data_IF_178109742600
#
_entry.id   IF_178109742600
#
_cell.length_a   1.000
_cell.length_b   1.000
_cell.length_c   1.000
_cell.angle_alpha   90.00
_cell.angle_beta   90.00
_cell.angle_gamma   90.00
#
_symmetry.space_group_name_H-M   'P 1'
#
loop_
_entity.id
_entity.type
_entity.pdbx_description
1 polymer ?
#
# COMPACT_ATOMS: atom_id res chain seq x y z
N UNK A 1 15.99 15.80 -13.36
CA UNK A 1 14.94 16.24 -12.55
C UNK A 1 15.36 17.25 -11.35
N UNK A 2 14.25 18.47 -11.08
CA UNK A 2 15.08 19.38 -9.96
C UNK A 2 14.86 19.10 -8.44
N UNK A 3 15.44 19.25 -7.86
CA UNK A 3 15.44 18.63 -6.10
C UNK A 3 13.77 18.43 -5.51
N UNK A 4 13.23 19.82 -5.97
CA UNK A 4 11.78 19.30 -5.95
C UNK A 4 11.12 18.94 -6.47
N UNK A 5 11.14 18.22 -7.66
CA UNK A 5 10.28 17.59 -8.12
C UNK A 5 10.48 16.32 -7.68
N UNK A 6 12.04 15.95 -7.56
CA UNK A 6 12.95 14.87 -6.95
C UNK A 6 11.77 14.27 -6.09
N UNK A 7 11.85 15.20 -4.67
CA UNK A 7 10.85 14.95 -3.48
C UNK A 7 9.81 14.86 -3.51
N UNK A 8 8.82 15.31 -4.23
CA UNK A 8 7.59 14.61 -5.11
C UNK A 8 6.93 13.64 -4.81
N UNK A 9 8.40 13.61 -6.19
CA UNK A 9 7.84 11.67 -6.67
C UNK A 9 8.41 10.69 -5.57
N UNK A 10 9.68 10.84 -4.79
CA UNK A 10 10.12 10.00 -3.88
C UNK A 10 8.92 9.76 -2.64
N UNK A 11 8.34 11.38 -2.10
CA UNK A 11 6.77 11.47 -1.39
C UNK A 11 5.90 10.38 -1.91
N UNK A 12 5.53 10.16 -2.86
CA UNK A 12 4.68 9.64 -3.68
C UNK A 12 4.76 8.55 -3.42
N UNK A 13 6.20 7.80 -2.81
CA UNK A 13 6.09 6.00 -2.98
C UNK A 13 5.39 5.32 -4.02
N UNK A 14 5.38 5.62 -4.90
CA UNK A 14 5.23 5.13 -6.16
C UNK A 14 4.99 3.17 -6.34
N UNK A 15 6.00 2.69 -6.03
CA UNK A 15 5.58 1.16 -5.72
C UNK A 15 4.59 0.48 -4.66
N UNK A 16 5.21 0.99 -2.79
CA UNK A 16 3.62 0.73 -2.20
C UNK A 16 2.33 1.47 -2.84
N UNK A 17 2.18 2.33 -3.70
CA UNK A 17 1.16 2.84 -4.05
C UNK A 17 0.37 2.17 -5.00
N UNK A 18 1.30 1.25 -6.01
CA UNK A 18 0.85 0.16 -6.65
C UNK A 18 0.84 -0.70 -6.46
N UNK A 19 0.65 -1.24 -5.24
CA UNK A 19 1.14 -2.61 -4.43
C UNK A 19 -0.41 -2.64 -3.71
N UNK A 20 -0.68 -1.61 -3.06
CA UNK A 20 -1.72 -1.11 -1.90
C UNK A 20 -3.29 -0.82 -3.31
N UNK A 21 -2.79 0.66 -3.29
CA UNK A 21 -4.10 1.58 -3.76
C UNK A 21 -4.39 0.94 -5.07
N UNK A 22 -3.53 0.86 -5.90
CA UNK A 22 -3.59 0.57 -7.23
C UNK A 22 -3.99 -0.84 -7.67
N UNK A 23 -3.36 -1.51 -7.73
CA UNK A 23 -3.90 -3.03 -7.73
C UNK A 23 -5.23 -3.54 -7.16
N UNK A 24 -5.42 -2.74 -6.09
CA UNK A 24 -6.37 -3.13 -4.99
C UNK A 24 -7.88 -2.45 -5.97
N UNK A 25 -7.70 -1.35 -6.50
CA UNK A 25 -8.96 -0.73 -7.11
C UNK A 25 -9.02 -1.44 -8.08
N UNK A 26 -7.95 -1.46 -8.89
CA UNK A 26 -8.31 -2.14 -10.33
C UNK A 26 -8.50 -3.44 -10.35
N UNK A 27 -8.15 -4.79 -9.16
CA UNK A 27 -9.36 -5.87 -9.28
C UNK A 27 -10.82 -5.54 -8.69
N UNK A 28 -10.90 -4.61 -7.82
CA UNK A 28 -11.84 -3.99 -7.25
C UNK A 28 -13.36 -3.56 -8.41
N UNK A 29 -12.30 -3.23 -9.40
CA UNK A 29 -13.14 -2.60 -10.35
C UNK A 29 -13.46 -3.75 -11.35
N UNK A 30 -12.60 -4.49 -12.02
CA UNK A 30 -12.76 -5.67 -12.31
C UNK A 30 -13.66 -6.73 -11.91
N UNK A 31 -13.92 -6.97 -10.36
CA UNK A 31 -14.88 -7.87 -10.05
C UNK A 31 -16.24 -6.75 -9.96
N UNK A 32 -16.35 -5.60 -9.70
CA UNK A 32 -17.53 -5.00 -9.94
C UNK A 32 -18.29 -4.50 -11.25
N UNK A 33 -17.54 -4.19 -11.95
CA UNK A 33 -18.14 -4.20 -13.36
C UNK A 33 -18.53 -4.63 -14.88
N UNK A 34 -17.77 -5.73 -14.35
CA UNK A 34 -18.50 -7.14 -15.26
C UNK A 34 -17.69 -6.99 -16.24
N UNK A 35 -18.44 -6.50 -17.99
CA UNK A 35 -17.64 -6.65 -19.35
C UNK A 35 -17.86 -4.78 -19.44
N UNK A 36 -18.54 -4.17 -18.47
CA UNK A 36 -18.62 -2.51 -18.88
C UNK A 36 -17.76 -1.84 -17.89
N UNK A 37 -16.97 -1.37 -17.79
CA UNK A 37 -15.87 -0.93 -16.78
C UNK A 37 -16.60 0.61 -17.29
N UNK A 38 -16.85 1.47 -16.52
CA UNK A 38 -16.73 2.72 -16.40
C UNK A 38 -15.59 3.40 -15.95
N UNK A 39 -14.78 3.62 -17.20
CA UNK A 39 -13.30 4.61 -17.16
C UNK A 39 -13.08 6.03 -16.14
N UNK A 40 -14.18 6.81 -16.00
CA UNK A 40 -14.49 7.83 -15.25
C UNK A 40 -14.35 7.37 -13.65
N UNK A 41 -15.28 6.16 -13.23
CA UNK A 41 -15.40 5.92 -11.91
C UNK A 41 -14.05 5.15 -12.06
N UNK A 42 -13.41 4.18 -12.74
CA UNK A 42 -12.00 3.70 -12.40
C UNK A 42 -11.04 4.82 -12.71
N UNK A 43 -10.56 5.91 -12.99
CA UNK A 43 -9.87 6.64 -12.98
C UNK A 43 -9.89 7.60 -11.53
N UNK A 44 -11.63 8.05 -11.83
CA UNK A 44 -11.34 8.81 -9.97
C UNK A 44 -11.02 7.72 -8.77
N UNK A 45 -12.13 6.57 -8.88
CA UNK A 45 -11.05 5.55 -7.84
C UNK A 45 -9.64 5.61 -7.74
N UNK A 46 -8.75 5.70 -8.59
CA UNK A 46 -7.26 5.30 -8.77
C UNK A 46 -6.32 6.98 -8.18
N UNK A 47 -7.38 7.78 -8.90
CA UNK A 47 -6.85 9.56 -8.40
C UNK A 47 -7.09 9.16 -6.22
N UNK A 48 -8.37 8.77 -6.47
CA UNK A 48 -8.49 9.01 -4.45
C UNK A 48 -7.20 8.14 -3.61
N UNK A 49 -7.04 6.82 -4.24
CA UNK A 49 -5.91 6.05 -3.68
C UNK A 49 -4.89 6.89 -3.84
N UNK A 50 -4.66 7.39 -4.69
CA UNK A 50 -2.96 7.98 -5.16
C UNK A 50 -3.44 9.31 -4.40
N UNK A 51 -4.44 10.06 -3.88
CA UNK A 51 -4.51 11.29 -3.00
C UNK A 51 -4.30 10.51 -1.36
N UNK A 52 -4.99 9.39 -1.73
CA UNK A 52 -5.11 9.05 0.15
C UNK A 52 -4.39 8.50 0.63
N UNK A 53 -3.63 7.60 -0.08
CA UNK A 53 -2.46 6.33 0.37
C UNK A 53 -1.36 7.53 -0.16
N UNK A 54 -0.79 7.98 -1.26
CA UNK A 54 0.25 8.32 -1.84
C UNK A 54 0.66 9.53 -1.27
N UNK A 55 -0.36 10.55 -0.80
CA UNK A 55 -0.05 12.07 -0.68
C UNK A 55 -0.73 12.08 0.77
N UNK A 56 -1.67 11.69 1.33
CA UNK A 56 -2.77 12.29 2.89
C UNK A 56 -1.59 11.17 3.41
N UNK A 57 -1.73 9.98 3.42
CA UNK A 57 -1.30 8.86 4.37
C UNK A 57 0.56 9.10 4.44
N UNK A 58 1.06 9.13 3.50
CA UNK A 58 2.97 9.31 3.29
C UNK A 58 3.01 10.43 4.12
N UNK A 59 2.52 12.04 3.64
CA UNK A 59 2.80 12.91 4.31
C UNK A 59 2.86 13.26 5.42
N UNK A 60 1.65 12.49 6.17
CA UNK A 60 1.58 12.65 7.64
C UNK A 60 2.44 11.83 8.39
N UNK A 61 2.60 10.38 7.53
CA UNK A 61 3.45 9.55 8.27
C UNK A 61 5.10 9.96 8.26
N UNK A 62 5.64 10.93 6.96
CA UNK A 62 6.42 11.72 6.72
C UNK A 62 7.33 12.13 7.89
N UNK A 63 5.97 13.30 8.38
CA UNK A 63 6.14 14.51 9.29
C UNK A 63 6.90 13.85 10.52
N UNK A 64 5.30 12.94 11.17
CA UNK A 64 5.57 11.97 12.17
C UNK A 64 6.65 11.17 12.22
N UNK A 65 7.22 10.11 11.80
CA UNK A 65 8.81 9.89 11.96
C UNK A 65 9.90 10.77 11.78
N UNK A 66 10.28 12.07 10.88
CA UNK A 66 10.77 12.77 11.31
C UNK A 66 11.13 13.12 12.40
N UNK A 67 9.86 13.35 13.49
CA UNK A 67 9.67 14.45 14.18
C UNK A 67 9.98 13.20 15.83
N UNK A 68 9.33 12.00 15.42
CA UNK A 68 10.12 10.94 16.32
C UNK A 68 11.57 10.49 16.35
N UNK A 69 12.39 10.81 14.98
CA UNK A 69 13.66 10.99 14.80
C UNK A 69 13.71 8.95 14.54
N UNK A 70 12.68 8.45 13.92
CA UNK A 70 12.28 7.14 13.23
C UNK A 70 13.40 7.04 12.50
N UNK A 71 13.53 8.18 11.31
CA UNK A 71 13.94 8.14 10.06
C UNK A 71 15.03 8.57 10.36
N UNK A 72 16.10 9.03 11.38
CA UNK A 72 17.33 9.64 11.18
C UNK A 72 18.51 8.41 11.81
N UNK A 73 18.00 7.19 11.72
CA UNK A 73 18.62 6.03 11.71
C UNK A 73 18.98 5.52 10.10
N UNK A 74 19.76 5.57 9.91
CA UNK A 74 20.54 5.30 8.38
C UNK A 74 20.35 3.66 8.54
N UNK A 75 19.60 3.16 7.70
CA UNK A 75 19.30 1.88 6.90
C UNK A 75 19.38 1.44 5.84
N UNK A 76 20.72 0.85 5.31
CA UNK A 76 20.74 0.20 3.75
C UNK A 76 19.00 0.24 3.48
N UNK A 77 18.41 0.41 2.46
CA UNK A 77 17.16 0.38 2.10
C UNK A 77 16.65 0.65 0.91
N UNK A 78 16.24 -0.23 -0.09
CA UNK A 78 16.26 0.14 -1.35
C UNK A 78 15.04 0.38 -1.86
N UNK A 79 13.87 0.01 -0.63
CA UNK A 79 12.43 0.04 -1.02
C UNK A 79 11.84 0.20 -0.04
N UNK A 80 11.94 0.21 1.47
CA UNK A 80 11.52 0.32 2.56
C UNK A 80 12.03 1.71 3.05
N UNK A 81 11.35 2.31 4.42
CA UNK A 81 11.91 3.31 5.61
C UNK A 81 11.86 4.07 4.97
N UNK A 82 10.44 4.99 4.58
CA UNK A 82 10.11 6.04 4.11
C UNK A 82 10.44 6.69 3.20
N UNK A 83 9.96 8.05 2.68
CA UNK A 83 10.25 8.91 1.43
C UNK A 83 11.84 9.46 1.78
N UNK A 84 12.17 9.77 3.44
CA UNK A 84 12.96 10.81 3.66
C UNK A 84 13.16 12.03 2.99
N UNK A 85 12.45 12.21 2.23
CA UNK A 85 12.39 13.84 2.06
C UNK A 85 12.84 14.71 2.86
N UNK A 86 12.35 14.91 3.95
CA UNK A 86 12.62 15.45 5.00
C UNK A 86 13.98 15.66 5.93
N UNK A 87 14.72 14.28 5.69
CA UNK A 87 16.13 13.63 6.32
C UNK A 87 17.28 14.45 5.13
N UNK A 88 16.88 14.38 4.01
CA UNK A 88 17.41 14.59 3.16
C UNK A 88 17.42 15.64 1.90
N UNK A 89 16.27 16.46 2.77
CA UNK A 89 16.29 18.02 2.67
C UNK A 89 16.04 18.50 1.23
N UNK A 90 14.77 17.35 0.50
CA UNK A 90 14.62 17.73 -0.68
C UNK A 90 13.02 18.19 -0.83
N UNK A 91 12.38 17.96 0.22
CA UNK A 91 10.95 18.69 0.64
C UNK A 91 11.13 19.39 2.64
N UNK A 92 10.68 20.80 2.73
CA UNK A 92 10.17 20.92 4.25
C UNK A 92 9.24 20.94 4.57
N UNK A 93 8.45 20.37 6.06
CA UNK A 93 7.46 20.01 6.49
C UNK A 93 6.49 21.18 6.16
N UNK A 94 6.85 22.68 5.85
CA UNK A 94 6.37 23.13 5.35
C UNK A 94 5.57 22.77 3.87
N UNK A 95 6.16 22.43 3.27
CA UNK A 95 6.07 22.15 1.52
C UNK A 95 4.98 20.61 2.18
N UNK A 96 5.58 19.84 2.80
CA UNK A 96 4.30 18.68 3.01
C UNK A 96 3.23 18.95 3.51
N UNK A 97 2.96 19.86 5.10
CA UNK A 97 1.70 20.57 5.54
C UNK A 97 0.72 21.06 4.18
N UNK A 98 1.42 21.94 3.34
CA UNK A 98 0.50 22.31 1.88
C UNK A 98 0.29 21.58 0.92
N UNK A 99 1.31 20.43 0.56
CA UNK A 99 0.42 18.86 0.00
C UNK A 99 -0.66 18.47 0.41
N UNK A 100 -0.34 18.12 1.65
CA UNK A 100 -1.11 17.63 2.59
C UNK A 100 -2.66 18.52 1.97
N UNK A 101 -2.92 19.25 2.68
CA UNK A 101 -3.70 20.51 2.65
C UNK A 101 -4.44 20.46 0.95
N UNK A 102 -3.54 20.47 0.12
CA UNK A 102 -4.09 20.39 -1.20
C UNK A 102 -4.61 18.98 -1.53
N UNK A 103 -3.71 18.27 -1.26
CA UNK A 103 -4.36 16.74 -1.60
C UNK A 103 -6.30 16.36 -0.96
N UNK A 104 -6.04 17.24 0.20
CA UNK A 104 -7.29 16.87 1.36
C UNK A 104 -8.29 17.39 0.92
N UNK A 105 -8.09 18.43 -0.12
CA UNK A 105 -9.34 19.40 -0.55
C UNK A 105 -9.88 18.48 -1.94
N UNK A 106 -8.51 18.33 -2.65
CA UNK A 106 -8.72 17.44 -4.09
C UNK A 106 -9.80 16.26 -4.13
N UNK A 107 -9.14 15.46 -2.83
CA UNK A 107 -9.71 14.35 -1.87
C UNK A 107 -11.23 14.13 -1.71
N UNK A 108 -11.72 15.33 -1.21
CA UNK A 108 -12.67 15.88 -0.29
C UNK A 108 -13.66 16.24 -2.28
N UNK A 109 -13.27 17.08 -2.97
CA UNK A 109 -13.68 17.43 -3.99
C UNK A 109 -14.03 16.25 -4.92
N UNK A 110 -13.32 15.76 -4.81
CA UNK A 110 -13.26 13.94 -6.03
C UNK A 110 -14.60 13.30 -5.20
N UNK A 111 -13.92 13.07 -3.77
CA UNK A 111 -14.69 12.51 -3.41
C UNK A 111 -16.56 12.57 -3.15
N UNK A 112 -16.99 13.84 -3.13
CA UNK A 112 -17.99 14.56 -3.24
C UNK A 112 -18.95 14.41 -4.50
N UNK A 113 -17.75 14.37 -5.58
CA UNK A 113 -17.99 14.07 -7.54
C UNK A 113 -18.47 12.62 -7.59
N UNK A 114 -17.93 12.05 -6.77
CA UNK A 114 -18.52 10.51 -6.87
C UNK A 114 -19.77 9.81 -6.14
N UNK A 115 -19.30 10.34 -4.80
CA UNK A 115 -20.74 10.89 -4.12
C UNK A 115 -22.05 11.20 -4.71
N UNK A 116 -22.16 12.21 -5.77
CA UNK A 116 -22.83 12.99 -6.38
C UNK A 116 -23.35 12.21 -7.59
N UNK A 117 -22.38 11.36 -8.35
CA UNK A 117 -22.60 10.84 -9.51
C UNK A 117 -23.05 9.69 -8.77
N UNK A 118 -22.67 8.50 -8.14
CA UNK A 118 -22.99 7.26 -7.92
C UNK A 118 -23.85 7.14 -6.66
N UNK A 119 -24.33 7.96 -5.71
CA UNK A 119 -24.95 8.13 -4.39
C UNK A 119 -24.38 7.67 -3.33
N UNK A 120 -24.84 7.84 -2.33
CA UNK A 120 -24.61 8.58 -0.63
C UNK A 120 -23.86 6.57 -0.24
N UNK A 121 -24.00 5.61 -1.29
CA UNK A 121 -23.64 4.74 -0.58
C UNK A 121 -21.93 4.67 -0.43
N UNK A 122 -21.11 5.88 -1.06
CA UNK A 122 -19.90 5.89 -1.58
C UNK A 122 -19.40 6.76 -0.17
N UNK A 123 -20.03 7.36 0.49
CA UNK A 123 -19.35 7.97 1.64
C UNK A 123 -18.80 6.77 2.42
N UNK A 124 -19.61 5.85 3.03
CA UNK A 124 -18.79 5.29 4.05
C UNK A 124 -17.33 4.51 3.84
N UNK A 125 -17.11 4.62 2.00
CA UNK A 125 -15.66 4.42 1.91
C UNK A 125 -14.97 5.02 2.03
N UNK A 126 -15.34 6.57 1.19
CA UNK A 126 -14.82 7.64 1.24
C UNK A 126 -13.95 8.53 2.61
N UNK A 127 -14.78 8.44 3.54
CA UNK A 127 -14.68 8.83 5.34
C UNK A 127 -14.18 7.82 5.80
N UNK A 128 -14.21 6.54 5.72
CA UNK A 128 -13.22 5.75 6.02
C UNK A 128 -11.36 5.09 4.89
N UNK A 129 -11.35 5.86 4.14
CA UNK A 129 -10.40 5.96 3.76
C UNK A 129 -9.11 7.28 4.27
N UNK A 130 -10.13 8.15 4.33
CA UNK A 130 -9.29 9.50 4.81
C UNK A 130 -9.19 9.25 6.66
N UNK A 131 -10.30 8.92 7.10
CA UNK A 131 -10.04 8.34 8.22
C UNK A 131 -9.01 7.52 8.98
N UNK A 132 -9.20 6.59 7.90
CA UNK A 132 -7.55 5.54 7.71
C UNK A 132 -5.98 5.86 8.23
N UNK A 133 -5.96 6.98 6.98
CA UNK A 133 -4.66 7.95 6.52
C UNK A 133 -4.78 8.14 7.73
N UNK A 134 -5.13 9.21 8.70
CA UNK A 134 -5.56 10.39 9.80
C UNK A 134 -4.86 9.28 10.96
N UNK A 135 -6.01 8.42 11.21
CA UNK A 135 -5.68 7.59 12.45
C UNK A 135 -4.59 6.46 12.56
N UNK A 136 -3.97 5.96 11.18
CA UNK A 136 -2.93 5.11 11.33
C UNK A 136 -1.78 5.92 11.82
N UNK A 137 -1.47 7.84 11.80
CA UNK A 137 -0.11 7.99 11.68
C UNK A 137 -0.37 9.37 12.75
N UNK A 138 -1.65 9.60 13.13
CA UNK A 138 -1.68 11.02 14.46
C UNK A 138 -2.67 10.73 15.15
N UNK A 139 -1.96 11.62 16.60
CA UNK A 139 -2.58 10.98 18.21
C UNK A 139 -4.46 12.08 17.82
N UNK A 140 -4.77 11.04 18.70
CA UNK A 140 -4.56 10.05 19.76
C UNK A 140 -4.45 8.85 19.32
N UNK A 141 -4.71 8.09 18.12
CA UNK A 141 -4.79 6.91 18.21
C UNK A 141 -3.24 6.55 17.87
N UNK A 142 -2.83 6.97 16.31
CA UNK A 142 -1.44 7.03 16.22
C UNK A 142 -1.34 5.04 15.91
N UNK A 143 -1.78 4.44 15.09
CA UNK A 143 -1.62 2.84 15.09
C UNK A 143 -0.76 2.61 14.52
N UNK A 144 0.36 3.12 13.56
CA UNK A 144 1.21 2.48 12.95
C UNK A 144 2.55 2.43 14.61
N UNK A 145 1.79 2.99 15.84
CA UNK A 145 2.38 3.09 16.60
C UNK A 145 2.23 1.96 17.70
N UNK A 146 1.21 1.45 17.76
CA UNK A 146 0.22 0.07 18.82
C UNK A 146 0.77 -1.05 17.50
N UNK A 147 1.09 -1.94 18.74
CA UNK A 147 0.82 -3.21 18.09
C UNK A 147 -0.37 -3.53 17.64
N UNK A 148 -0.56 -4.53 16.46
CA UNK A 148 -1.83 -4.93 15.62
C UNK A 148 -3.09 -3.85 15.44
N UNK A 149 -2.43 -2.61 15.76
CA UNK A 149 -3.77 -1.54 15.53
C UNK A 149 -3.28 -1.23 13.76
N UNK A 150 -2.08 -1.29 13.95
CA UNK A 150 -1.85 -0.53 12.00
C UNK A 150 -2.14 -1.40 10.98
N UNK A 151 -1.85 -2.72 11.63
CA UNK A 151 -2.67 -3.67 10.62
C UNK A 151 -3.90 -4.04 10.22
N UNK A 152 -4.87 -3.66 11.27
CA UNK A 152 -5.89 -3.97 11.36
C UNK A 152 -6.65 -2.51 10.50
N UNK A 153 -6.03 -1.27 11.04
CA UNK A 153 -6.65 -0.41 9.96
C UNK A 153 -6.14 -0.27 8.42
N UNK A 154 -5.16 -1.21 8.16
CA UNK A 154 -4.06 -1.38 6.81
C UNK A 154 -5.37 -2.57 6.47
N UNK A 155 -5.45 -3.48 6.92
CA UNK A 155 -6.54 -4.59 6.08
C UNK A 155 -7.88 -3.83 5.95
N UNK A 156 -8.31 -3.05 7.26
CA UNK A 156 -10.21 -2.79 6.65
C UNK A 156 -9.66 -1.76 5.71
N UNK A 157 -8.51 -0.66 5.41
CA UNK A 157 -8.73 0.29 4.44
C UNK A 157 -8.40 -0.64 3.18
N UNK A 158 -7.95 -2.00 2.62
CA UNK A 158 -7.50 -2.50 1.88
C UNK A 158 -8.57 -3.08 1.37
N UNK A 159 -8.86 -4.03 2.20
CA UNK A 159 -10.73 -4.25 1.70
C UNK A 159 -11.67 -3.51 1.27
N UNK A 160 -11.78 -1.90 1.77
CA UNK A 160 -12.44 -1.12 1.20
C UNK A 160 -12.07 -0.65 0.16
N UNK A 161 -10.49 -0.60 -0.22
CA UNK A 161 -10.66 -0.17 -1.76
C UNK A 161 -10.49 -0.80 -2.94
N UNK A 162 -10.79 -2.48 -2.75
CA UNK A 162 -11.37 -3.58 -3.46
C UNK A 162 -12.93 -3.77 -3.41
N UNK A 163 -13.35 -3.43 -2.45
CA UNK A 163 -15.15 -3.39 -2.03
C UNK A 163 -15.74 -2.44 -2.74
N UNK A 164 -15.14 -0.98 -2.20
CA UNK A 164 -15.76 0.57 -2.83
C UNK A 164 -15.37 0.81 -4.02
N UNK A 165 -14.38 -0.33 -4.72
CA UNK A 165 -14.21 -0.05 -6.43
C UNK A 165 -15.14 -1.01 -6.63
N UNK A 166 -15.84 -2.24 -6.46
CA UNK A 166 -16.58 -2.68 -6.75
C UNK A 166 -18.06 -2.16 -6.60
N UNK A 167 -18.31 -1.29 -5.93
CA UNK A 167 -19.53 -0.72 -5.64
C UNK A 167 -19.47 0.44 -6.27
N UNK A 168 -18.60 0.95 -6.59
CA UNK A 168 -18.24 1.96 -7.37
C UNK A 168 -18.72 1.85 -8.98
N UNK A 169 -18.68 0.81 -9.21
CA UNK A 169 -18.35 0.18 -10.72
C UNK A 169 -19.64 -0.44 -10.49
N UNK A 170 -20.75 -0.08 -9.54
CA UNK A 170 -22.58 -0.98 -9.76
C UNK A 170 -22.11 -2.37 -9.40
N UNK A 171 -21.32 -3.05 -9.31
CA UNK A 171 -21.41 -4.15 -8.31
C UNK A 171 -22.07 -4.11 -7.27
N UNK A 172 -22.36 -5.54 -6.25
CA UNK A 172 -22.57 -5.58 -5.27
C UNK A 172 -21.23 -6.30 -4.50
N UNK A 173 -21.21 -6.45 -3.32
CA UNK A 173 -20.38 -7.10 -2.67
C UNK A 173 -20.81 -8.56 -1.84
N UNK A 174 -20.49 -9.43 -3.06
CA UNK A 174 -20.83 -10.82 -3.30
C UNK A 174 -19.55 -11.43 -2.12
N UNK A 175 -19.66 -12.70 -1.70
CA UNK A 175 -19.29 -13.27 -0.95
C UNK A 175 -17.75 -13.53 -1.63
N UNK A 176 -17.93 -13.42 -3.69
CA UNK A 176 -16.26 -13.70 -3.84
C UNK A 176 -15.99 -12.41 -3.85
N UNK A 177 -16.17 -11.10 -4.23
CA UNK A 177 -15.64 -9.93 -4.08
C UNK A 177 -15.07 -9.51 -2.37
N UNK A 178 -15.84 -9.73 -1.43
CA UNK A 178 -15.56 -9.92 0.21
C UNK A 178 -14.25 -10.65 0.58
N UNK A 179 -14.03 -12.00 -0.29
CA UNK A 179 -12.63 -12.83 0.11
C UNK A 179 -11.56 -12.39 -0.64
N UNK A 180 -12.49 -11.81 -2.08
CA UNK A 180 -10.89 -11.11 -2.66
C UNK A 180 -10.53 -10.00 -1.94
N UNK A 181 -11.06 -9.55 -1.98
CA UNK A 181 -10.86 -8.12 -0.52
C UNK A 181 -10.19 -8.63 0.29
N UNK A 182 -10.14 -9.93 1.05
CA UNK A 182 -9.62 -10.02 2.37
C UNK A 182 -8.28 -10.85 1.62
N UNK A 183 -8.17 -11.19 0.65
CA UNK A 183 -7.10 -11.72 -0.02
C UNK A 183 -6.09 -10.91 0.01
N UNK A 184 -6.34 -9.57 -0.76
CA UNK A 184 -5.50 -8.42 -1.25
C UNK A 184 -5.33 -7.93 0.04
N UNK A 185 -5.64 -7.49 1.01
CA UNK A 185 -6.06 -6.96 2.26
C UNK A 185 -4.62 -7.73 3.55
N UNK A 186 -5.05 -9.13 3.71
CA UNK A 186 -4.03 -10.09 3.93
C UNK A 186 -2.54 -10.31 3.49
N UNK A 187 -2.42 -10.15 1.87
CA UNK A 187 -1.34 -10.31 1.61
C UNK A 187 -0.58 -9.03 1.58
N UNK A 188 -0.93 -7.73 1.35
CA UNK A 188 -0.26 -6.43 1.83
C UNK A 188 -0.22 -6.46 3.36
N UNK A 189 -0.70 -6.56 4.28
CA UNK A 189 -0.58 -6.66 5.67
C UNK A 189 0.75 -7.65 5.85
N UNK A 190 0.37 -8.50 5.19
CA UNK A 190 1.60 -9.57 5.18
C UNK A 190 3.41 -9.10 4.79
N UNK A 191 3.02 -8.51 3.65
CA UNK A 191 4.26 -7.16 3.32
C UNK A 191 4.65 -6.46 4.21
N UNK A 192 3.96 -5.48 5.00
CA UNK A 192 4.13 -4.45 5.82
C UNK A 192 4.84 -4.91 6.80
N UNK A 193 4.37 -6.77 7.45
CA UNK A 193 5.22 -7.29 8.48
C UNK A 193 6.95 -7.39 8.10
N UNK A 194 6.84 -7.73 6.91
CA UNK A 194 8.47 -7.95 6.30
C UNK A 194 9.46 -6.45 5.91
N UNK A 195 8.51 -5.14 6.01
CA UNK A 195 8.93 -4.09 5.38
C UNK A 195 9.53 -3.69 7.51
N UNK A 196 8.11 -4.03 8.27
CA UNK A 196 9.11 -4.04 9.53
C UNK A 196 10.47 -4.30 10.02
N UNK A 197 10.79 -5.54 9.52
CA UNK A 197 11.88 -5.91 10.20
C UNK A 197 13.14 -5.05 10.00
N UNK A 198 13.27 -4.16 8.89
CA UNK A 198 14.59 -3.20 8.25
C UNK A 198 14.21 -2.01 9.10
N UNK A 199 12.71 -2.01 9.72
CA UNK A 199 12.84 -0.60 10.42
C UNK A 199 12.83 -0.70 12.32
N UNK A 200 13.14 -2.33 12.50
CA UNK A 200 12.83 -2.77 14.02
C UNK A 200 14.01 -1.88 15.05
N UNK A 201 15.29 -1.75 14.15
CA UNK A 201 16.27 -1.16 15.50
C UNK A 201 15.88 0.37 15.37
N UNK A 202 15.09 1.35 14.63
CA UNK A 202 14.63 1.97 14.61
C UNK A 202 13.83 2.87 15.32
N UNK A 203 12.54 2.08 15.18
CA UNK A 203 11.54 1.85 15.68
C UNK A 203 11.44 1.75 17.13
N UNK A 204 12.24 0.75 17.89
CA UNK A 204 12.63 0.76 18.99
C UNK A 204 13.27 1.93 19.11
N UNK A 205 13.93 2.54 19.13
CA UNK A 205 14.70 3.53 19.34
C UNK A 205 13.90 5.13 19.31
N UNK A 206 12.75 5.34 18.74
CA UNK A 206 12.34 6.46 18.44
C UNK A 206 11.84 6.99 19.85
N UNK A 207 11.67 7.95 19.66
CA UNK A 207 10.93 8.81 20.79
C UNK A 207 9.49 9.29 20.61
N UNK A 208 8.67 9.15 20.55
CA UNK A 208 7.91 8.21 21.79
C UNK A 208 8.50 7.14 20.82
N UNK A 209 8.80 5.91 21.43
CA UNK A 209 9.23 4.74 20.99
C UNK A 209 7.90 3.87 19.73
N UNK A 210 7.98 3.68 18.62
CA UNK A 210 7.11 2.94 18.07
C UNK A 210 7.25 1.99 18.09
N UNK A 211 6.24 1.37 18.93
CA UNK A 211 6.06 -0.62 19.07
C UNK A 211 5.32 -0.52 18.30
N UNK A 212 5.39 -0.91 16.93
CA UNK A 212 4.89 -1.82 15.81
C UNK A 212 4.83 -3.38 16.35
N UNK A 213 4.10 -4.08 15.78
CA UNK A 213 3.74 -5.49 16.02
C UNK A 213 5.11 -6.02 16.09
N UNK A 214 6.01 -5.69 14.92
CA UNK A 214 7.25 -6.44 14.95
C UNK A 214 7.98 -6.45 16.40
N UNK A 215 7.94 -4.60 16.60
CA UNK A 215 8.42 -4.53 18.13
C UNK A 215 8.33 -5.40 19.03
N UNK A 216 7.01 -5.56 19.01
CA UNK A 216 6.86 -5.90 20.03
C UNK A 216 7.01 -7.56 20.22
N UNK A 217 6.66 -8.18 19.06
CA UNK A 217 6.91 -9.78 19.12
C UNK A 217 8.46 -10.57 18.82
N UNK A 218 9.24 -9.56 18.76
CA UNK A 218 10.68 -9.62 18.10
C UNK A 218 10.64 -10.06 16.63
N UNK A 219 11.75 -10.14 16.21
CA UNK A 219 11.56 -11.08 14.69
C UNK A 219 11.89 -11.97 14.11
N UNK A 220 11.52 -13.22 15.69
CA UNK A 220 11.19 -14.82 15.29
C UNK A 220 10.04 -14.62 15.53
N UNK A 221 9.31 -13.87 16.37
CA UNK A 221 7.46 -14.20 16.30
C UNK A 221 7.23 -13.75 15.16
N UNK A 222 7.28 -12.65 14.96
CA UNK A 222 7.09 -11.73 14.02
C UNK A 222 7.14 -11.93 12.70
N UNK A 223 7.89 -12.90 12.26
CA UNK A 223 7.88 -13.74 10.83
C UNK A 223 7.15 -14.23 10.88
N UNK A 224 6.58 -15.64 11.81
CA UNK A 224 5.34 -16.39 12.16
C UNK A 224 4.65 -15.74 12.00
N UNK A 225 4.10 -14.50 12.95
CA UNK A 225 2.88 -13.96 12.32
C UNK A 225 2.91 -13.10 10.74
N UNK A 226 4.09 -12.48 10.00
CA UNK A 226 3.95 -12.33 8.83
C UNK A 226 3.48 -13.33 8.00
N UNK A 227 4.38 -14.77 8.08
CA UNK A 227 3.37 -16.06 7.40
C UNK A 227 2.61 -16.70 7.75
N UNK A 228 2.00 -16.46 9.02
CA UNK A 228 0.29 -16.18 9.19
C UNK A 228 -0.57 -15.48 8.24
N UNK A 229 -0.64 -14.39 8.24
CA UNK A 229 -0.78 -13.27 7.47
C UNK A 229 -0.64 -13.47 5.65
N UNK A 230 0.95 -14.17 5.20
CA UNK A 230 0.07 -15.01 3.91
C UNK A 230 -0.44 -16.08 3.57
N UNK A 231 -0.62 -16.94 4.78
CA UNK A 231 -1.17 -18.19 4.78
C UNK A 231 -2.45 -17.72 4.55
N UNK A 232 -3.11 -16.74 5.04
CA UNK A 232 -4.64 -16.07 5.39
C UNK A 232 -4.62 -15.50 3.51
N UNK A 233 -3.43 -14.62 3.41
CA UNK A 233 -4.03 -14.36 1.72
C UNK A 233 -4.17 -15.68 0.75
N UNK A 234 -2.93 -16.51 1.06
CA UNK A 234 -3.20 -17.76 0.10
C UNK A 234 -4.90 -18.72 -0.06
N UNK A 235 -4.86 -18.79 1.11
CA UNK A 235 -6.22 -19.40 1.34
C UNK A 235 -7.36 -18.78 0.43
N UNK A 236 -7.06 -16.96 0.92
CA UNK A 236 -8.66 -17.13 0.47
C UNK A 236 -9.09 -16.87 -0.81
N UNK A 237 -7.32 -16.17 -1.66
CA UNK A 237 -7.36 -16.21 -2.97
C UNK A 237 -7.62 -17.49 -3.70
N UNK A 238 -7.14 -18.41 -2.90
CA UNK A 238 -7.20 -19.88 -3.20
C UNK A 238 -9.05 -19.88 -3.20
N UNK A 239 -9.43 -20.08 -2.52
CA UNK A 239 -11.26 -20.37 -2.47
C UNK A 239 -11.49 -19.14 -3.39
N UNK A 240 -11.20 -17.91 -4.21
CA UNK A 240 -11.52 -17.13 -4.74
C UNK A 240 -11.45 -17.94 -6.17
N UNK A 241 -10.17 -18.12 -6.49
CA UNK A 241 -10.18 -18.77 -7.92
C UNK A 241 -10.72 -20.13 -8.43
N UNK A 242 -11.66 -20.88 -7.04
CA UNK A 242 -12.48 -21.85 -7.31
C UNK A 242 -13.48 -21.38 -7.43
N UNK A 243 -13.73 -20.21 -7.25
CA UNK A 243 -15.61 -19.66 -7.44
C UNK A 243 -15.69 -18.96 -8.78
N UNK A 244 -14.28 -18.26 -8.89
CA UNK A 244 -13.82 -17.34 -10.50
C UNK A 244 -12.42 -18.22 -10.78
N UNK A 245 -12.14 -18.49 -12.17
CA UNK A 245 -11.10 -19.40 -12.30
C UNK A 245 -9.97 -17.80 -13.00
N UNK A 246 -10.71 -16.96 -13.59
CA UNK A 246 -9.80 -15.76 -13.47
C UNK A 246 -9.09 -15.26 -12.52
N UNK A 247 -9.29 -15.38 -11.60
CA UNK A 247 -8.47 -14.82 -10.28
C UNK A 247 -7.74 -16.43 -10.20
N UNK A 248 -7.10 -17.23 -10.99
CA UNK A 248 -5.97 -18.42 -10.75
C UNK A 248 -4.82 -17.67 -10.73
N UNK A 249 -3.88 -16.36 -11.31
CA UNK A 249 -3.11 -15.87 -11.19
C UNK A 249 -2.66 -15.13 -9.91
N UNK A 250 -4.08 -14.78 -9.35
CA UNK A 250 -3.45 -14.22 -8.14
C UNK A 250 -3.21 -15.23 -6.97
N UNK A 251 -3.88 -16.58 -7.15
CA UNK A 251 -3.60 -17.56 -6.15
C UNK A 251 -2.45 -17.65 -6.11
N UNK A 252 -1.92 -17.95 -7.92
CA UNK A 252 -0.27 -18.26 -8.38
C UNK A 252 0.88 -17.24 -7.23
N UNK A 253 0.86 -15.92 -7.74
CA UNK A 253 0.95 -14.74 -7.16
C UNK A 253 1.70 -15.45 -5.60
N UNK A 254 -0.01 -15.53 -4.57
CA UNK A 254 0.48 -15.54 -3.31
C UNK A 254 1.20 -16.98 -3.19
N UNK A 255 0.70 -18.08 -3.81
CA UNK A 255 2.01 -18.79 -3.34
C UNK A 255 3.64 -18.69 -4.00
N UNK A 256 3.81 -17.45 -4.47
CA UNK A 256 5.13 -17.05 -4.22
C UNK A 256 5.70 -16.14 -3.24
N UNK A 257 4.65 -15.43 -2.97
CA UNK A 257 4.71 -14.39 -1.75
C UNK A 257 4.66 -15.32 -0.56
N UNK A 258 4.14 -16.06 -0.63
CA UNK A 258 4.20 -17.40 0.90
C UNK A 258 5.49 -18.20 0.96
N UNK A 259 6.13 -17.92 -0.18
CA UNK A 259 7.23 -18.91 -0.47
C UNK A 259 8.13 -17.56 -0.03
N UNK A 260 8.57 -16.63 -0.37
CA UNK A 260 9.01 -15.29 -0.04
C UNK A 260 8.86 -15.18 1.41
N UNK A 261 8.07 -14.88 2.12
CA UNK A 261 8.07 -15.05 3.91
C UNK A 261 8.68 -16.16 4.44
N UNK A 262 8.66 -17.44 3.73
CA UNK A 262 9.60 -18.73 4.55
C UNK A 262 10.62 -18.30 4.81
N UNK A 263 11.49 -17.79 3.41
CA UNK A 263 12.55 -18.21 2.99
C UNK A 263 13.33 -16.62 3.49
N UNK A 264 12.23 -15.77 3.83
CA UNK A 264 12.99 -14.31 4.27
C UNK A 264 13.65 -14.48 5.72
N UNK A 265 15.09 -14.00 6.04
CA UNK A 265 15.60 -14.14 6.88
C UNK A 265 15.69 -12.79 7.37
N UNK A 266 15.03 -12.05 8.76
CA UNK A 266 14.23 -10.77 9.11
C UNK A 266 15.62 -10.01 9.41
N UNK A 267 16.84 -10.94 10.05
CA UNK A 267 18.04 -10.23 10.67
C UNK A 267 18.83 -9.85 9.44
N UNK A 268 18.63 -10.40 7.82
CA UNK A 268 19.52 -10.62 7.07
C UNK A 268 19.00 -9.13 6.24
N UNK A 269 19.46 -7.84 5.96
CA UNK A 269 18.92 -6.95 5.01
C UNK A 269 18.97 -7.39 3.52
N UNK A 270 19.77 -7.90 2.73
CA UNK A 270 19.75 -8.71 1.51
C UNK A 270 18.97 -9.88 1.38
N UNK A 271 18.76 -10.55 2.24
CA UNK A 271 17.33 -11.44 2.38
C UNK A 271 16.03 -10.76 2.90
N UNK A 272 16.18 -9.76 3.64
CA UNK A 272 14.73 -9.16 3.71
C UNK A 272 14.46 -8.33 2.05
N UNK A 273 15.47 -7.73 2.04
CA UNK A 273 15.30 -6.57 0.36
C UNK A 273 14.48 -7.68 -0.76
N UNK A 274 15.10 -8.51 -0.94
CA UNK A 274 15.00 -9.78 -2.10
C UNK A 274 13.42 -10.27 -2.06
N UNK A 275 13.17 -10.80 -0.90
CA UNK A 275 11.90 -10.89 -0.52
C UNK A 275 10.51 -10.14 -0.38
N UNK A 276 10.76 -9.05 0.08
CA UNK A 276 10.17 -8.13 -0.26
C UNK A 276 9.55 -7.60 -1.37
N UNK A 277 10.63 -7.58 -2.30
CA UNK A 277 10.51 -7.13 -3.46
C UNK A 277 9.67 -8.03 -4.53
N UNK A 278 10.40 -9.67 -4.15
CA UNK A 278 9.44 -10.33 -4.66
C UNK A 278 7.70 -10.19 -4.12
N UNK A 279 7.33 -10.22 -3.08
CA UNK A 279 6.18 -9.93 -2.61
C UNK A 279 5.74 -9.10 -3.44
N UNK A 280 5.96 -7.98 -3.34
CA UNK A 280 5.29 -6.60 -4.29
C UNK A 280 5.23 -7.06 -5.40
N UNK A 281 6.75 -7.25 -6.23
CA UNK A 281 6.13 -7.00 -7.55
C UNK A 281 5.23 -8.70 -8.25
N UNK A 282 5.12 -10.00 -7.34
CA UNK A 282 3.98 -11.09 -7.90
C UNK A 282 2.80 -10.25 -7.04
N UNK A 283 2.95 -9.40 -5.95
CA UNK A 283 1.37 -9.58 -5.65
C UNK A 283 0.55 -8.28 -6.88
N UNK A 284 1.38 -7.41 -7.29
CA UNK A 284 1.04 -6.43 -8.40
C UNK A 284 0.50 -7.08 -9.62
N UNK A 285 1.81 -7.96 -10.15
CA UNK A 285 1.18 -9.23 -10.94
C UNK A 285 -0.02 -9.61 -10.88
N UNK A 286 -0.59 -10.40 -10.11
CA UNK A 286 -1.31 -11.25 -10.01
C UNK A 286 -2.60 -10.51 -9.43
N UNK A 287 -2.51 -9.72 -8.98
CA UNK A 287 -3.77 -8.37 -9.08
C UNK A 287 -4.48 -7.84 -10.32
N UNK A 288 -3.06 -7.56 -11.15
CA UNK A 288 -3.64 -6.94 -12.68
C UNK A 288 -3.59 -7.57 -13.59
N UNK A 289 -3.05 -8.91 -13.41
CA UNK A 289 -3.47 -10.03 -14.31
C UNK A 289 -4.78 -10.40 -13.93
N UNK A 290 -4.60 -10.73 -12.75
CA UNK A 290 -6.03 -11.46 -12.68
C UNK A 290 -7.41 -10.21 -13.46
N UNK A 291 -7.38 -9.08 -12.76
CA UNK A 291 -7.73 -8.27 -13.61
C UNK A 291 -8.11 -7.70 -14.87
N UNK A 292 -7.21 -8.13 -15.57
CA UNK A 292 -6.91 -8.13 -17.15
C UNK A 292 -7.91 -9.16 -17.91
N UNK A 293 -7.74 -10.59 -17.11
CA UNK A 293 -8.72 -11.73 -17.82
C UNK A 293 -10.27 -11.28 -17.13
N UNK A 294 -10.44 -11.00 -15.90
CA UNK A 294 -11.80 -10.73 -15.99
C UNK A 294 -12.12 -9.38 -16.86
N UNK A 295 -11.70 -8.49 -17.19
CA UNK A 295 -11.62 -7.50 -17.77
C UNK A 295 -10.82 -6.80 -18.46
N UNK A 296 -10.32 -7.36 -20.07
CA UNK A 296 -9.44 -6.97 -20.82
C UNK A 296 -8.86 -5.56 -21.46
N UNK A 297 -10.35 -5.02 -21.08
CA UNK A 297 -10.52 -3.18 -21.15
C UNK A 297 -9.05 -2.77 -20.10
N UNK A 298 -8.93 -3.81 -18.88
CA UNK A 298 -8.30 -3.17 -18.02
C UNK A 298 -6.73 -3.83 -18.12
N UNK A 299 -6.40 -4.13 -19.07
CA UNK A 299 -4.90 -4.88 -19.40
C UNK A 299 -3.66 -3.85 -19.57
N UNK A 300 -4.28 -2.68 -19.77
CA UNK A 300 -3.32 -1.00 -20.13
C UNK A 300 -2.65 -0.99 -18.38
N UNK A 301 -3.36 -1.15 -17.43
CA UNK A 301 -3.30 -1.03 -16.50
C UNK A 301 -1.92 -2.18 -15.56
N UNK A 302 -1.66 -3.05 -16.17
CA UNK A 302 -0.09 -3.77 -15.77
C UNK A 302 1.06 -3.05 -16.68
N UNK A 303 0.67 -2.81 -18.16
CA UNK A 303 1.53 -2.11 -18.33
C UNK A 303 1.70 -0.30 -17.82
N UNK A 304 1.46 0.28 -17.29
CA UNK A 304 1.72 1.14 -16.59
C UNK A 304 1.70 1.07 -15.75
N UNK A 305 1.76 -0.27 -14.75
CA UNK A 305 2.15 -0.63 -13.57
C UNK A 305 3.68 -0.75 -13.60
N UNK A 306 4.12 -1.50 -15.12
CA UNK A 306 5.61 -2.15 -15.57
C UNK A 306 6.28 -0.63 -15.60
N UNK A 307 5.68 0.38 -16.27
CA UNK A 307 6.31 1.15 -16.64
C UNK A 307 6.60 2.32 -15.24
N UNK A 308 6.09 2.36 -14.57
CA UNK A 308 6.06 3.35 -13.32
C UNK A 308 6.80 2.48 -12.81
N UNK A 309 6.84 1.33 -12.08
CA UNK A 309 7.84 0.52 -11.64
C UNK A 309 9.59 0.86 -12.30
N UNK A 310 9.59 0.81 -13.74
CA UNK A 310 10.86 0.73 -14.36
C UNK A 310 11.55 2.44 -14.31
N UNK A 311 10.05 3.08 -13.99
CA UNK A 311 10.83 4.45 -13.76
C UNK A 311 11.24 4.71 -12.24
N UNK A 312 10.37 4.08 -11.36
CA UNK A 312 10.97 4.55 -9.97
C UNK A 312 11.90 3.52 -9.86
N UNK A 313 12.36 2.51 -10.33
CA UNK A 313 13.72 1.97 -10.37
C UNK A 313 14.76 2.69 -10.71
N UNK A 314 14.27 3.31 -11.47
CA UNK A 314 15.53 4.39 -12.29
C UNK A 314 15.73 5.51 -11.41
N UNK A 315 14.64 6.12 -10.76
CA UNK A 315 15.21 7.40 -9.91
C UNK A 315 15.32 7.24 -8.81
N UNK A 316 14.87 6.23 -7.53
CA UNK A 316 14.48 6.60 -6.60
C UNK A 316 15.84 5.09 -6.22
N UNK A 317 15.69 4.32 -6.86
CA UNK A 317 17.71 3.59 -6.77
C UNK A 317 18.63 3.76 -6.74
N UNK A 318 18.87 5.04 -6.67
CA UNK A 318 20.21 5.20 -6.69
C UNK A 318 21.00 5.07 -5.64
N UNK A 319 22.17 4.47 -5.81
CA UNK A 319 22.72 4.12 -4.16
C UNK A 319 23.01 5.36 -3.53
N UNK A 320 23.04 5.32 -2.33
CA UNK A 320 22.90 6.89 -1.36
C UNK A 320 24.85 7.07 -1.86
N UNK A 321 24.95 8.40 -2.55
CA UNK A 321 26.34 9.16 -2.87
C UNK A 321 27.09 8.90 -1.20
N UNK A 322 27.46 7.63 -0.94
CA UNK A 322 28.24 8.11 0.91
C UNK A 322 28.71 9.56 0.55
N UNK A 323 28.63 10.07 1.35
CA UNK A 323 29.37 11.47 2.20
C UNK A 323 30.82 11.16 1.97
N UNK A 324 31.30 12.03 0.93
CA UNK A 324 32.83 11.71 1.34
C UNK A 324 33.16 12.09 2.43
N UNK A 325 33.80 11.41 3.10
CA UNK A 325 34.44 11.69 4.46
C UNK A 325 35.15 12.89 4.89
#
# INVERSE_FOLDING_TARGET
MGAVARGLWLELRVIPVLLWSFSAITLGTALGGGSDVEGWYYLGAVALGVLIQGVLAHTLNEIEDWRSGTDRHDSPRVISGGSKVLVAGLLTPRALKLLFAVAFVATTVLGLALVASRGLVMLPFGLAGVAGAVLYTLPPVRAAYRPFLGEAIACICLWLCVTGAAVLQGGRITATVAVAALAVAAYAVGMLMVHHYLDYEADRSATPTKTTTIVLLGLRRGRLYAIGWGSVALASAAGTAVAEPKLIPLAVAYVVGLVCHLRCRPDDVASVTTNEMGIIFFGIAGALISAALLVPALAWAALAAAALVALEMRLAVQPAETPAA
#
